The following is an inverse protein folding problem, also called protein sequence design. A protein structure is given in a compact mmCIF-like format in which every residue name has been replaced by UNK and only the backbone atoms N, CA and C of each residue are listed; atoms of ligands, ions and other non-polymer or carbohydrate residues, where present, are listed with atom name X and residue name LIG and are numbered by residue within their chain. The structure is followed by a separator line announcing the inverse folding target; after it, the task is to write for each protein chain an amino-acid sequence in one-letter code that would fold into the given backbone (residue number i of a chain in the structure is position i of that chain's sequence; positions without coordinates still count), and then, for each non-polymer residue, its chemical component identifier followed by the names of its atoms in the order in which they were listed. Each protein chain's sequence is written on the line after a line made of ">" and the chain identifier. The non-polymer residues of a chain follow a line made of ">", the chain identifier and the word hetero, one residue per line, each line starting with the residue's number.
data_IF_557369467110
#
_entry.id   IF_557369467110
#
_cell.length_a   1.000
_cell.length_b   1.000
_cell.length_c   1.000
_cell.angle_alpha   90.00
_cell.angle_beta   90.00
_cell.angle_gamma   90.00
#
_symmetry.space_group_name_H-M   'P 1'
#
loop_
_entity.id
_entity.type
_entity.pdbx_description
1 polymer ?
#
# COMPACT_ATOMS: atom_id res chain seq x y z
N UNK A 1 -11.71 15.30 3.42
CA UNK A 1 -10.60 14.59 3.19
C UNK A 1 -9.22 15.38 3.03
N UNK A 2 -8.48 14.14 3.92
CA UNK A 2 -7.31 14.67 4.46
C UNK A 2 -6.27 15.05 3.33
N UNK A 3 -5.40 16.12 3.26
CA UNK A 3 -4.60 16.79 2.06
C UNK A 3 -3.36 16.25 2.85
N UNK A 4 -2.84 15.33 2.08
CA UNK A 4 -2.08 14.33 1.64
C UNK A 4 -0.86 15.11 1.20
N UNK A 5 -0.77 15.83 0.00
CA UNK A 5 0.00 17.01 -0.73
C UNK A 5 0.48 17.69 0.81
N UNK A 6 -0.06 18.41 1.49
CA UNK A 6 0.10 19.66 2.17
C UNK A 6 0.93 19.07 3.18
N UNK A 7 0.62 17.52 4.02
CA UNK A 7 1.42 16.24 4.96
C UNK A 7 2.72 16.56 3.95
N UNK A 8 3.04 16.11 3.11
CA UNK A 8 4.32 16.04 2.47
C UNK A 8 5.00 16.98 2.37
N UNK A 9 4.54 18.36 2.36
CA UNK A 9 4.89 19.33 2.22
C UNK A 9 5.42 20.28 3.40
N UNK A 10 4.55 19.93 4.30
CA UNK A 10 5.24 20.18 6.26
C UNK A 10 5.97 19.03 6.31
N UNK A 11 6.62 17.88 5.68
CA UNK A 11 7.18 16.79 6.86
C UNK A 11 6.26 16.18 7.72
N UNK A 12 4.96 16.41 7.77
CA UNK A 12 4.08 15.21 8.83
C UNK A 12 4.16 14.09 8.20
N UNK A 13 4.62 13.47 8.18
CA UNK A 13 4.87 12.12 7.86
C UNK A 13 5.25 10.61 8.88
N UNK A 14 4.32 11.08 9.63
CA UNK A 14 4.37 9.87 10.69
C UNK A 14 4.01 8.33 10.49
N UNK A 15 3.73 8.84 9.41
CA UNK A 15 3.12 6.94 8.66
C UNK A 15 4.46 6.03 7.99
N UNK A 16 5.64 7.33 7.91
CA UNK A 16 6.60 7.05 7.13
C UNK A 16 7.42 6.05 8.30
N UNK A 17 7.91 4.64 7.98
CA UNK A 17 8.90 3.81 8.60
C UNK A 17 10.47 3.85 8.18
N UNK A 18 11.30 4.03 9.30
CA UNK A 18 12.81 3.87 8.71
C UNK A 18 13.01 2.54 8.70
N UNK A 19 12.25 1.71 8.91
CA UNK A 19 12.75 -0.18 8.59
C UNK A 19 11.84 -0.95 7.91
N UNK A 20 12.01 -1.84 7.34
CA UNK A 20 11.35 -2.56 6.44
C UNK A 20 10.13 -3.13 7.55
N UNK A 21 8.91 -3.22 6.59
CA UNK A 21 7.68 -4.09 7.67
C UNK A 21 8.39 -5.49 8.01
N UNK A 22 7.75 -5.65 8.89
CA UNK A 22 8.11 -7.00 9.51
C UNK A 22 7.23 -8.02 8.90
N UNK A 23 6.15 -7.52 8.81
CA UNK A 23 5.14 -8.67 7.99
C UNK A 23 5.29 -8.76 6.55
N UNK A 24 5.57 -7.86 6.23
CA UNK A 24 6.43 -8.49 4.66
C UNK A 24 7.27 -9.27 4.83
N UNK A 25 8.32 -8.87 5.06
CA UNK A 25 9.44 -9.98 5.18
C UNK A 25 9.25 -11.40 5.43
N UNK A 26 8.48 -11.39 6.75
CA UNK A 26 8.02 -12.96 6.94
C UNK A 26 7.06 -13.13 6.13
N UNK A 27 5.95 -12.44 5.12
CA UNK A 27 4.43 -12.90 4.65
C UNK A 27 5.06 -12.60 3.15
N UNK A 28 6.01 -12.89 2.72
CA UNK A 28 6.24 -12.39 1.45
C UNK A 28 6.36 -13.74 0.47
N UNK A 29 6.34 -15.16 0.99
CA UNK A 29 6.70 -15.86 0.65
C UNK A 29 4.50 -16.36 0.10
N UNK A 30 3.89 -15.75 0.88
CA UNK A 30 2.52 -15.62 0.83
C UNK A 30 2.18 -15.36 -0.63
N UNK A 31 3.09 -13.96 -0.92
CA UNK A 31 2.89 -13.68 -2.51
C UNK A 31 3.05 -14.99 -3.84
N UNK A 32 3.47 -15.37 -3.65
CA UNK A 32 4.02 -17.06 -4.57
C UNK A 32 4.88 -16.18 -5.95
N UNK A 33 6.13 -15.57 -5.67
CA UNK A 33 6.69 -14.73 -6.43
C UNK A 33 7.50 -15.40 -6.66
N UNK A 34 8.75 -15.44 -7.75
CA UNK A 34 9.69 -15.64 -7.91
C UNK A 34 10.50 -14.26 -8.56
N UNK A 35 12.20 -14.47 -8.66
CA UNK A 35 12.93 -13.79 -9.29
C UNK A 35 12.11 -13.15 -10.65
N UNK A 36 12.55 -11.63 -10.76
CA UNK A 36 11.59 -10.93 -11.65
C UNK A 36 10.47 -10.26 -11.79
N UNK A 37 9.88 -10.68 -11.08
CA UNK A 37 8.46 -10.69 -10.77
C UNK A 37 7.91 -9.58 -10.49
N UNK A 38 6.95 -8.21 -10.98
CA UNK A 38 6.46 -7.41 -11.00
C UNK A 38 5.74 -7.21 -9.54
N UNK A 39 5.68 -6.13 -8.81
CA UNK A 39 5.18 -6.51 -7.54
C UNK A 39 4.47 -4.79 -7.24
N UNK A 40 3.31 -4.54 -7.38
CA UNK A 40 2.30 -3.06 -7.13
C UNK A 40 2.70 -2.47 -6.35
N UNK A 41 2.59 -1.43 -5.86
CA UNK A 41 2.68 -1.21 -4.22
C UNK A 41 1.73 0.35 -4.64
N UNK A 42 0.53 0.23 -4.21
CA UNK A 42 -0.39 1.21 -4.38
C UNK A 42 -0.15 2.55 -3.55
N UNK A 43 -0.18 4.56 -3.24
CA UNK A 43 -0.01 4.73 -2.58
C UNK A 43 1.50 5.16 -1.88
N UNK A 44 2.14 4.14 -2.93
CA UNK A 44 3.79 3.91 -2.42
C UNK A 44 4.75 4.86 -1.52
N UNK A 45 4.43 6.21 -1.21
CA UNK A 45 5.10 6.78 -0.91
C UNK A 45 6.25 7.03 -1.29
N UNK A 46 7.57 7.33 -0.01
CA UNK A 46 9.27 6.41 0.02
C UNK A 46 9.04 5.40 0.77
N UNK A 47 8.52 4.52 0.60
CA UNK A 47 8.39 3.41 1.64
C UNK A 47 9.66 2.65 1.27
N UNK A 48 9.95 2.45 2.85
CA UNK A 48 11.58 1.32 2.54
C UNK A 48 11.72 -0.26 1.72
N UNK A 49 10.15 -0.33 2.48
CA UNK A 49 9.40 -1.97 1.45
C UNK A 49 9.56 -1.62 -0.04
N UNK A 50 9.65 -1.17 -0.55
CA UNK A 50 10.14 -0.77 -2.42
C UNK A 50 12.11 -1.25 -2.36
N UNK A 51 12.63 -1.10 -1.56
CA UNK A 51 14.28 -1.16 -1.56
C UNK A 51 13.74 -2.85 -0.87
N UNK A 52 13.47 -3.13 -0.22
CA UNK A 52 13.53 -4.65 0.26
C UNK A 52 13.15 -5.63 -0.87
N UNK A 53 12.13 -5.29 -1.78
CA UNK A 53 11.65 -5.88 -2.62
C UNK A 53 12.49 -6.32 -4.07
N UNK A 54 13.03 -4.53 -4.24
CA UNK A 54 14.46 -4.45 -5.07
C UNK A 54 14.97 -5.49 -4.52
N UNK A 55 15.52 -5.50 -3.46
CA UNK A 55 16.93 -6.00 -3.35
C UNK A 55 16.87 -8.10 -3.16
N UNK A 56 15.84 -8.04 -3.12
CA UNK A 56 14.59 -9.96 -3.22
C UNK A 56 14.68 -10.47 -4.72
N UNK A 57 14.93 -9.41 -5.73
CA UNK A 57 15.22 -9.40 -7.27
C UNK A 57 13.94 -8.91 -7.65
N UNK A 58 12.96 -8.72 -7.19
CA UNK A 58 11.76 -8.10 -7.49
C UNK A 58 11.71 -7.03 -8.38
N UNK A 59 10.77 -6.55 -9.80
CA UNK A 59 10.71 -5.12 -10.00
C UNK A 59 9.56 -4.73 -9.37
N UNK A 60 9.40 -3.22 -8.85
CA UNK A 60 7.96 -2.51 -8.37
C UNK A 60 7.86 -1.71 -9.27
N UNK A 61 6.65 -1.34 -8.90
CA UNK A 61 5.61 -0.76 -9.60
C UNK A 61 4.80 -0.06 -8.39
N UNK A 62 5.36 0.99 -8.47
CA UNK A 62 4.22 1.86 -7.50
C UNK A 62 3.45 3.59 -7.98
N UNK A 63 2.66 3.74 -7.27
CA UNK A 63 1.89 5.21 -7.62
C UNK A 63 1.94 5.84 -6.47
N UNK A 64 1.80 7.61 -6.36
CA UNK A 64 2.21 8.15 -5.45
C UNK A 64 1.52 9.42 -5.97
N UNK A 65 0.88 10.50 -5.46
CA UNK A 65 0.65 11.63 -5.46
C UNK A 65 1.67 12.90 -5.34
N UNK A 66 2.15 12.74 -4.48
CA UNK A 66 3.27 13.30 -3.69
C UNK A 66 4.98 13.06 -4.52
N UNK A 67 4.70 14.51 -5.69
CA UNK A 67 5.79 14.49 -6.14
C UNK A 67 7.49 14.76 -5.13
N UNK A 68 7.00 15.28 -4.34
CA UNK A 68 8.05 15.09 -3.05
C UNK A 68 8.29 13.98 -2.39
N UNK A 69 7.21 12.99 -2.25
CA UNK A 69 7.50 11.58 -2.04
C UNK A 69 8.55 10.70 -2.99
N UNK A 70 8.10 11.08 -4.28
CA UNK A 70 8.91 10.02 -4.98
C UNK A 70 9.69 10.39 -5.28
N UNK A 71 10.75 11.93 -5.21
CA UNK A 71 11.60 12.70 -5.63
C UNK A 71 12.62 12.06 -4.00
N UNK A 72 12.24 12.37 -3.17
CA UNK A 72 12.73 11.95 -1.56
C UNK A 72 13.47 10.38 -2.13
N UNK A 73 12.41 9.41 -2.16
CA UNK A 73 12.13 7.80 -2.22
C UNK A 73 13.77 8.03 -3.27
N UNK A 74 13.93 7.83 -4.48
CA UNK A 74 15.08 8.32 -5.18
C UNK A 74 16.13 8.59 -4.66
N UNK A 75 16.25 9.50 -3.98
CA UNK A 75 17.54 10.45 -3.02
C UNK A 75 18.04 10.07 -2.00
N UNK A 76 16.49 9.47 -1.20
CA UNK A 76 17.23 8.82 0.01
C UNK A 76 18.13 7.53 -0.28
N UNK A 77 17.98 6.34 -1.28
CA UNK A 77 18.13 5.15 -1.84
C UNK A 77 19.22 5.70 -2.56
N UNK A 78 19.51 6.99 -2.65
CA UNK A 78 20.93 6.87 -3.96
C UNK A 78 20.13 6.24 -5.43
N UNK A 79 19.20 6.19 -6.21
CA UNK A 79 18.69 5.68 -6.87
C UNK A 79 18.88 6.16 -8.04
N UNK A 80 19.64 5.88 -9.01
CA UNK A 80 19.54 6.84 -10.49
C UNK A 80 17.78 6.92 -11.08
N UNK A 81 17.12 7.50 -11.63
CA UNK A 81 15.85 7.57 -12.45
C UNK A 81 16.19 8.20 -13.38
N UNK A 82 15.31 7.93 -14.31
CA UNK A 82 14.78 9.07 -15.88
C UNK A 82 13.24 9.13 -15.52
N UNK A 83 12.69 10.66 -16.02
CA UNK A 83 11.17 11.04 -15.59
C UNK A 83 11.03 11.68 -16.99
N UNK A 84 9.50 10.36 -17.26
CA UNK A 84 9.24 10.97 -18.46
C UNK A 84 7.46 11.41 -18.07
N UNK A 85 6.86 11.53 -19.48
CA UNK A 85 5.43 11.83 -19.31
C UNK A 85 4.53 11.16 -20.24
N UNK A 86 3.81 10.32 -19.60
CA UNK A 86 2.75 9.18 -19.49
C UNK A 86 1.32 9.30 -19.40
N UNK A 87 0.91 10.06 -19.92
CA UNK A 87 -0.43 10.13 -20.25
C UNK A 87 -1.07 11.56 -18.91
N UNK A 88 -1.33 11.53 -18.04
CA UNK A 88 -1.46 12.05 -16.71
C UNK A 88 -0.48 11.72 -15.85
N UNK A 89 0.68 11.18 -15.97
CA UNK A 89 1.79 10.68 -15.19
C UNK A 89 2.48 11.13 -15.39
N UNK A 90 3.85 11.54 -14.07
CA UNK A 90 4.99 11.64 -14.49
C UNK A 90 5.54 10.53 -14.54
N UNK A 91 6.21 9.87 -15.00
CA UNK A 91 6.75 8.47 -14.67
C UNK A 91 8.43 8.59 -14.20
N UNK A 92 8.77 8.53 -13.19
CA UNK A 92 9.97 8.16 -12.39
C UNK A 92 10.46 6.69 -12.99
N UNK A 93 11.27 6.45 -13.97
CA UNK A 93 11.74 4.91 -13.95
C UNK A 93 13.33 4.79 -13.68
N UNK A 94 13.56 3.99 -12.74
CA UNK A 94 15.09 3.89 -12.48
C UNK A 94 14.98 2.14 -12.74
N UNK A 95 16.32 1.63 -12.06
CA UNK A 95 16.54 -0.09 -12.69
C UNK A 95 15.24 -1.32 -11.79
N UNK A 96 14.78 -1.57 -12.29
CA UNK A 96 13.49 -2.64 -12.03
C UNK A 96 12.78 -1.47 -10.81
N UNK A 97 12.25 -0.48 -11.16
CA UNK A 97 11.90 0.34 -10.49
C UNK A 97 10.89 1.53 -11.11
N UNK A 98 9.40 1.37 -11.06
CA UNK A 98 8.53 2.48 -11.71
C UNK A 98 7.74 3.20 -11.05
N UNK A 99 7.82 4.42 -10.54
CA UNK A 99 6.94 5.20 -9.77
C UNK A 99 6.19 5.92 -10.66
N UNK A 100 4.37 5.77 -10.64
CA UNK A 100 3.62 6.88 -11.61
C UNK A 100 3.19 7.79 -10.53
N UNK A 101 3.85 8.73 -10.75
CA UNK A 101 3.54 10.19 -9.96
C UNK A 101 2.45 10.83 -10.29
N UNK A 102 1.36 10.65 -9.85
CA UNK A 102 -0.30 10.98 -9.92
C UNK A 102 -1.22 10.37 -9.47
N UNK A 103 -2.41 10.64 -9.92
CA UNK A 103 -3.87 10.05 -8.91
C UNK A 103 -3.79 8.44 -9.22
N UNK A 104 -4.31 7.96 -8.74
CA UNK A 104 -4.36 6.44 -8.65
C UNK A 104 -5.59 6.37 -9.17
N UNK A 105 -6.12 6.72 -9.25
CA UNK A 105 -7.69 6.31 -10.07
C UNK A 105 -7.83 6.74 -11.54
N UNK A 106 -6.35 6.78 -12.07
CA UNK A 106 -5.91 7.29 -13.19
C UNK A 106 -5.22 5.91 -14.14
N UNK A 107 -4.63 5.47 -12.93
CA UNK A 107 -4.13 3.96 -13.25
C UNK A 107 -5.24 3.51 -14.18
N UNK A 108 -4.58 2.45 -15.04
CA UNK A 108 -5.36 1.73 -16.13
C UNK A 108 -4.51 0.31 -16.05
N UNK A 109 -5.25 -1.09 -16.71
CA UNK A 109 -4.77 -2.14 -16.20
C UNK A 109 -3.32 -1.83 -17.38
N UNK A 110 -3.65 -1.41 -18.85
CA UNK A 110 -2.28 -1.53 -19.04
C UNK A 110 -0.87 -0.83 -18.19
N UNK A 111 -1.09 -0.09 -17.44
CA UNK A 111 0.04 0.38 -16.29
C UNK A 111 0.36 -0.44 -15.40
N UNK A 112 -0.32 -1.66 -15.44
CA UNK A 112 -0.23 -2.68 -14.16
C UNK A 112 -0.07 -3.97 -14.99
N UNK A 113 0.27 -4.02 -16.03
CA UNK A 113 0.65 -5.18 -17.23
C UNK A 113 1.88 -6.16 -16.47
N UNK A 114 1.75 -7.35 -16.32
CA UNK A 114 2.67 -8.30 -16.03
C UNK A 114 3.07 -8.22 -14.81
N UNK A 115 1.96 -7.71 -13.97
CA UNK A 115 1.99 -7.57 -12.40
C UNK A 115 1.38 -8.83 -11.63
N UNK A 116 1.96 -9.14 -10.79
CA UNK A 116 2.22 -10.94 -10.20
C UNK A 116 1.27 -10.55 -8.47
N UNK A 117 1.51 -9.27 -7.89
CA UNK A 117 1.35 -9.13 -6.78
C UNK A 117 1.20 -7.97 -6.70
N UNK A 118 0.54 -7.68 -5.53
CA UNK A 118 -0.11 -6.32 -4.63
C UNK A 118 0.27 -6.42 -3.46
N UNK A 119 1.29 -5.16 -2.83
CA UNK A 119 1.78 -5.30 -1.78
C UNK A 119 0.81 -3.99 -0.92
N UNK A 120 -0.15 -4.01 0.07
CA UNK A 120 -0.93 -2.84 0.13
C UNK A 120 -0.93 -2.68 1.68
N UNK A 121 0.31 -1.97 1.98
CA UNK A 121 0.40 -1.11 3.50
C UNK A 121 0.45 0.17 3.39
N UNK A 122 -0.31 0.32 4.37
CA UNK A 122 -0.48 2.07 4.70
C UNK A 122 -1.70 2.79 3.73
N UNK A 123 -2.17 1.89 2.38
CA UNK A 123 -3.05 2.43 1.45
C UNK A 123 -4.34 2.67 1.84
N UNK A 124 -5.00 1.22 1.98
CA UNK A 124 -6.26 1.18 2.44
C UNK A 124 -6.93 2.04 3.92
N UNK A 125 -6.31 1.83 5.06
CA UNK A 125 -5.94 2.65 6.05
C UNK A 125 -5.84 4.05 6.19
N UNK A 126 -5.01 4.58 4.90
CA UNK A 126 -5.33 6.26 4.67
C UNK A 126 -6.55 7.33 4.13
N UNK A 127 -7.52 6.00 3.81
CA UNK A 127 -8.63 6.45 2.90
C UNK A 127 -10.07 6.04 4.22
N UNK A 128 -10.81 7.10 4.41
CA UNK A 128 -12.11 6.80 4.30
C UNK A 128 -12.85 6.02 3.54
N UNK A 129 -14.10 5.95 4.49
CA UNK A 129 -15.03 4.32 4.29
C UNK A 129 -15.65 4.64 2.48
N UNK A 130 -15.79 5.90 2.74
CA UNK A 130 -16.10 6.16 0.89
C UNK A 130 -14.70 5.95 0.05
N UNK A 131 -13.94 6.08 0.69
CA UNK A 131 -12.93 6.01 -0.78
C UNK A 131 -12.23 4.81 -0.56
N UNK A 132 -12.25 4.03 0.25
CA UNK A 132 -11.89 2.88 0.46
C UNK A 132 -12.89 1.95 -0.40
N UNK A 133 -14.08 2.04 -1.26
CA UNK A 133 -14.75 1.40 -1.44
C UNK A 133 -14.48 1.70 -3.10
N UNK A 134 -14.59 2.59 -3.33
CA UNK A 134 -13.97 3.66 -4.62
C UNK A 134 -12.90 2.77 -4.88
N UNK A 135 -11.76 2.91 -4.10
CA UNK A 135 -10.21 2.18 -4.09
C UNK A 135 -10.20 1.03 -4.50
N UNK A 136 -10.77 -0.07 -3.68
CA UNK A 136 -11.27 -1.89 -3.98
C UNK A 136 -11.49 -2.20 -5.35
N UNK A 137 -12.92 -1.11 -5.79
CA UNK A 137 -13.26 -1.13 -6.94
C UNK A 137 -12.34 -1.36 -7.92
N UNK A 138 -11.45 0.25 -8.00
CA UNK A 138 -10.54 1.00 -8.69
C UNK A 138 -9.33 -0.42 -9.11
N UNK A 139 -8.88 -0.67 -7.67
CA UNK A 139 -7.95 -2.01 -7.80
C UNK A 139 -8.21 -3.61 -8.34
N UNK A 140 -9.42 -3.99 -8.07
CA UNK A 140 -9.89 -4.96 -9.09
C UNK A 140 -10.20 -4.47 -10.43
N UNK A 141 -10.78 -3.64 -10.94
CA UNK A 141 -11.10 -3.18 -12.18
C UNK A 141 -9.37 -3.32 -12.98
N UNK A 142 -7.97 -2.67 -12.25
CA UNK A 142 -7.19 -2.71 -12.99
C UNK A 142 -5.84 -3.80 -12.79
N UNK A 143 -6.05 -4.89 -11.69
CA UNK A 143 -5.45 -5.84 -12.02
C UNK A 143 -5.90 -7.10 -12.61
N UNK A 144 -4.72 -8.11 -12.94
CA UNK A 144 -5.34 -9.23 -13.65
C UNK A 144 -5.47 -10.53 -12.64
N UNK A 145 -6.91 -11.25 -12.96
CA UNK A 145 -6.96 -12.46 -12.06
C UNK A 145 -5.59 -13.16 -12.30
N UNK A 146 -6.04 -13.78 -10.30
CA UNK A 146 -4.59 -14.80 -9.88
C UNK A 146 -3.62 -13.44 -9.07
N UNK A 147 -3.71 -12.22 -9.68
CA UNK A 147 -2.68 -11.99 -8.64
C UNK A 147 -3.28 -12.07 -7.68
N UNK A 148 -1.80 -11.83 -6.68
CA UNK A 148 -2.05 -12.35 -5.10
C UNK A 148 -1.76 -10.96 -4.69
N UNK A 149 -2.47 -10.57 -3.16
CA UNK A 149 -2.00 -9.53 -2.77
C UNK A 149 -2.55 -9.25 -0.99
N UNK A 150 -0.70 -8.78 -0.51
CA UNK A 150 -0.68 -9.05 0.96
C UNK A 150 -0.88 -7.58 1.35
N UNK A 151 -2.39 -7.63 1.91
CA UNK A 151 -2.87 -6.45 2.94
C UNK A 151 -3.02 -6.59 4.04
N UNK A 152 -1.81 -5.15 4.25
CA UNK A 152 -2.25 -4.82 6.21
C UNK A 152 -3.39 -3.70 6.26
N UNK A 153 -3.81 -4.40 7.52
CA UNK A 153 -4.95 -3.00 8.03
C UNK A 153 -4.58 -3.42 9.63
N UNK A 154 -5.40 -2.29 10.21
CA UNK A 154 -5.71 -1.68 11.52
C UNK A 154 -6.76 -1.70 11.64
N UNK A 155 -7.58 -1.66 13.43
CA UNK A 155 -8.81 -1.77 13.64
C UNK A 155 -8.32 -1.64 15.02
N UNK A 156 -9.10 -0.62 15.53
CA UNK A 156 -9.74 0.36 16.76
C UNK A 156 -10.38 1.05 16.53
N UNK A 157 -11.17 1.33 17.99
CA UNK A 157 -12.18 1.94 18.17
C UNK A 157 -12.74 3.63 17.71
N UNK A 158 -13.01 3.70 16.87
CA UNK A 158 -12.48 4.44 15.59
C UNK A 158 -13.35 6.22 16.18
N UNK A 159 -14.19 5.88 17.19
CA UNK A 159 -14.67 7.05 17.99
C UNK A 159 -13.39 7.46 19.14
N UNK A 160 -12.61 6.83 19.28
CA UNK A 160 -11.60 7.11 20.22
C UNK A 160 -10.15 8.14 19.76
N UNK A 161 -10.64 7.87 17.86
CA UNK A 161 -9.19 8.73 17.49
C UNK A 161 -9.46 8.83 15.66
N UNK A 162 -9.85 9.92 15.66
CA UNK A 162 -10.01 10.30 14.16
C UNK A 162 -8.58 10.09 13.51
N UNK A 163 -9.34 9.40 12.36
CA UNK A 163 -7.86 8.72 11.00
C UNK A 163 -7.57 10.31 10.20
N UNK A 164 -6.60 10.26 9.77
CA UNK A 164 -6.13 8.78 9.75
C UNK A 164 -4.86 8.17 10.54
N UNK A 165 -4.26 7.01 10.60
CA UNK A 165 -5.31 5.75 10.43
C UNK A 165 -6.25 5.96 10.33
N UNK A 166 -7.10 5.34 9.75
CA UNK A 166 -8.40 4.75 9.67
C UNK A 166 -8.70 3.66 10.34
N UNK A 167 -9.65 2.73 10.83
CA UNK A 167 -10.19 1.63 11.35
C UNK A 167 -10.67 1.04 10.32
N UNK A 168 -9.84 -0.38 10.09
CA UNK A 168 -10.78 -1.13 9.00
C UNK A 168 -10.75 -2.18 9.56
N UNK A 169 -11.94 -3.20 9.96
CA UNK A 169 -12.07 -4.02 10.69
C UNK A 169 -12.25 -5.65 9.45
N UNK A 170 -12.20 -6.86 10.13
CA UNK A 170 -12.10 -8.00 9.29
C UNK A 170 -13.53 -7.70 8.55
N UNK A 171 -15.07 -7.45 9.47
CA UNK A 171 -15.77 -7.40 8.56
C UNK A 171 -16.04 -6.62 7.45
N UNK A 172 -15.11 -5.63 7.59
CA UNK A 172 -15.27 -4.64 6.21
C UNK A 172 -14.34 -4.68 5.20
N UNK A 173 -12.73 -5.74 5.75
CA UNK A 173 -12.39 -6.26 4.42
C UNK A 173 -13.04 -7.06 3.96
N UNK A 174 -13.61 -8.45 4.56
CA UNK A 174 -15.00 -9.19 3.87
C UNK A 174 -15.08 -8.70 3.34
N UNK A 175 -16.32 -7.86 3.49
CA UNK A 175 -16.96 -6.81 2.86
C UNK A 175 -16.92 -6.01 1.42
N UNK A 176 -15.35 -5.49 1.62
CA UNK A 176 -15.20 -4.69 0.18
C UNK A 176 -14.46 -5.64 -0.92
N UNK A 177 -14.08 -7.00 0.02
CA UNK A 177 -13.20 -7.69 -1.04
C UNK A 177 -14.34 -8.90 -1.93
N UNK A 178 -15.59 -9.00 -1.45
CA UNK A 178 -16.46 -10.00 -1.27
C UNK A 178 -16.54 -10.05 -2.83
N UNK A 179 -16.66 -11.41 -3.55
CA UNK A 179 -17.19 -11.80 -4.93
C UNK A 179 -15.91 -11.78 -5.77
N UNK A 180 -15.09 -11.07 -5.57
CA UNK A 180 -13.94 -10.31 -6.36
C UNK A 180 -12.55 -11.19 -5.82
N UNK A 181 -12.51 -11.47 -5.05
CA UNK A 181 -11.17 -12.12 -4.40
C UNK A 181 -11.86 -13.30 -3.11
N UNK A 182 -10.70 -14.60 -3.06
CA UNK A 182 -10.39 -15.08 -2.06
C UNK A 182 -9.83 -14.68 -0.46
N UNK A 183 -9.97 -14.49 0.40
CA UNK A 183 -9.67 -13.47 1.50
C UNK A 183 -8.82 -14.77 2.40
N UNK A 184 -8.02 -14.85 2.65
CA UNK A 184 -7.15 -15.37 3.95
C UNK A 184 -6.70 -14.27 4.92
N UNK A 185 -6.95 -14.71 6.58
CA UNK A 185 -6.80 -13.65 7.16
C UNK A 185 -5.14 -14.50 7.46
N UNK A 186 -4.08 -14.12 7.55
CA UNK A 186 -2.81 -14.64 7.88
C UNK A 186 -2.50 -14.37 9.62
N UNK A 187 -2.85 -13.11 10.04
CA UNK A 187 -2.48 -12.56 11.33
C UNK A 187 -3.65 -11.95 11.75
N UNK A 188 -3.75 -12.01 13.30
CA UNK A 188 -4.72 -10.99 13.76
C UNK A 188 -4.09 -10.96 14.98
N UNK A 189 -3.23 -9.52 15.70
CA UNK A 189 -2.99 -9.22 16.70
C UNK A 189 -3.53 -7.67 17.76
N UNK A 190 -3.31 -7.93 18.91
CA UNK A 190 -3.81 -6.37 19.57
C UNK A 190 -2.32 -6.37 19.92
N UNK A 191 -2.03 -5.22 19.33
CA UNK A 191 -0.60 -4.72 19.59
C UNK A 191 -0.47 -3.34 20.01
N UNK A 192 -1.71 -3.14 20.71
CA UNK A 192 -1.45 -1.42 21.84
C UNK A 192 -0.34 -1.26 22.04
N UNK A 193 0.42 -1.94 22.95
CA UNK A 193 1.39 -1.72 23.55
C UNK A 193 2.84 -1.56 22.91
N UNK A 194 2.46 -1.48 21.32
CA UNK A 194 3.58 -1.23 20.21
C UNK A 194 3.06 0.33 19.67
N UNK A 195 2.18 0.88 20.25
CA UNK A 195 1.30 2.14 19.24
C UNK A 195 1.93 2.72 20.38
N UNK A 196 2.36 3.79 21.02
CA UNK A 196 2.51 4.68 22.07
C UNK A 196 1.38 5.72 21.47
N UNK A 197 1.34 6.47 20.33
CA UNK A 197 0.27 7.47 19.99
C UNK A 197 -0.89 7.10 19.79
N UNK A 198 -1.47 5.56 19.62
CA UNK A 198 -2.86 5.42 20.17
C UNK A 198 -3.24 5.68 22.04
N UNK A 199 -2.18 4.86 22.26
CA UNK A 199 -2.30 5.23 24.08
C UNK A 199 -2.22 6.19 24.32
N UNK A 200 -1.52 7.14 23.88
CA UNK A 200 -2.04 8.91 24.39
C UNK A 200 -3.09 9.54 23.78
N UNK A 201 -3.75 9.07 22.85
CA UNK A 201 -4.67 9.37 22.34
C UNK A 201 -6.28 8.72 22.70
N UNK A 202 -5.88 8.01 24.26
CA UNK A 202 -6.68 6.77 24.67
C UNK A 202 -7.44 6.47 23.93
N UNK A 203 -6.98 5.44 22.68
CA UNK A 203 -7.15 4.01 22.21
C UNK A 203 -6.96 2.84 23.18
N UNK A 204 -8.25 2.30 23.58
CA UNK A 204 -7.62 0.75 24.06
C UNK A 204 -7.26 -0.19 23.84
N UNK A 205 -7.27 -0.55 21.91
CA UNK A 205 -6.99 -1.51 21.59
C UNK A 205 -6.55 -1.08 20.44
N UNK A 206 -5.51 -1.74 19.65
CA UNK A 206 -4.75 -1.81 18.10
C UNK A 206 -4.86 -3.16 17.97
N UNK A 207 -5.63 -3.25 17.01
CA UNK A 207 -5.64 -4.98 15.85
C UNK A 207 -5.09 -4.43 14.54
N UNK A 208 -3.71 -5.37 15.01
CA UNK A 208 -3.24 -5.73 13.06
C UNK A 208 -3.44 -6.77 12.70
N UNK A 209 -3.85 -6.50 11.80
CA UNK A 209 -4.56 -7.87 10.68
C UNK A 209 -3.03 -7.83 9.51
N UNK A 210 -3.27 -9.13 8.76
CA UNK A 210 -2.70 -9.73 8.17
C UNK A 210 -3.43 -10.44 7.01
N UNK A 211 -3.66 -10.16 5.91
CA UNK A 211 -4.08 -10.88 4.94
C UNK A 211 -3.62 -10.67 3.43
N UNK A 212 -3.83 -12.26 3.21
CA UNK A 212 -3.69 -12.77 1.93
C UNK A 212 -4.73 -13.01 1.16
N UNK A 213 -4.75 -12.01 -0.51
CA UNK A 213 -6.15 -12.20 -1.24
C UNK A 213 -5.64 -12.97 -2.13
N UNK A 214 -6.43 -13.29 -2.88
CA UNK A 214 -6.27 -13.71 -4.47
C UNK A 214 -7.50 -13.40 -5.17
N UNK A 215 -7.47 -12.67 -6.09
CA UNK A 215 -8.07 -11.93 -7.15
C UNK A 215 -8.51 -13.53 -7.81
N UNK A 216 -9.94 -13.71 -7.89
CA UNK A 216 -10.44 -14.65 -8.83
C UNK A 216 -10.99 -14.59 -10.14
N UNK A 217 -11.00 -15.20 -10.65
CA UNK A 217 -11.36 -15.47 -12.49
C UNK A 217 -13.12 -15.61 -12.17
N UNK A 218 -12.98 -13.74 -12.75
CA UNK A 218 -14.78 -13.83 -13.40
C UNK A 218 -14.39 -14.17 -14.54
#
# INVERSE_FOLDING_TARGET
>A
MTDWLSRWESNNIGWHADQVNRQLIERLSELNLVTGDKVFIPLCGKSNDMIYLLGRGFSVVGVEMSKIAVEQFFLENNLTYKVSEVGKFLLYQGKNIQIYCGDFFRLTIKHLEGIKAVYDRASLIALDKVSREKYVKHLNDIISSGVRILLLTLNYPQHQKIGPPFAVSKSEVDSLYKGSFQCRELECINDIENEPMFLLQGVDFVEKAVYCLQKVRT
#
